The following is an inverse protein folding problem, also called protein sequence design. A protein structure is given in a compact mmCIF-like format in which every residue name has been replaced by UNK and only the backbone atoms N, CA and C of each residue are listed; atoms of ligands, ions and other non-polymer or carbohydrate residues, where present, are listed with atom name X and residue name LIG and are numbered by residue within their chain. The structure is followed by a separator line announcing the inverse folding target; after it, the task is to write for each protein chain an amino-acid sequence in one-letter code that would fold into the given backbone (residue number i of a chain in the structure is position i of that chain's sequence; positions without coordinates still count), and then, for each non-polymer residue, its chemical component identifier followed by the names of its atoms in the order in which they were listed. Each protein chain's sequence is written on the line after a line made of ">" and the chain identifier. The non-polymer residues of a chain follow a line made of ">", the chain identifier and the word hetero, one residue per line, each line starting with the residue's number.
data_IF_733959841296
#
_entry.id   IF_733959841296
#
_cell.length_a   1.000
_cell.length_b   1.000
_cell.length_c   1.000
_cell.angle_alpha   90.00
_cell.angle_beta   90.00
_cell.angle_gamma   90.00
#
_symmetry.space_group_name_H-M   'P 1'
#
loop_
_entity.id
_entity.type
_entity.pdbx_description
1 polymer ?
#
# COMPACT_ATOMS: atom_id res chain seq x y z
N UNK A 1 -54.71 28.40 15.54
CA UNK A 1 -53.15 28.98 16.02
C UNK A 1 -52.98 28.37 16.82
N UNK A 2 -51.49 28.06 16.81
CA UNK A 2 -50.67 26.42 16.98
C UNK A 2 -49.52 26.67 18.19
N UNK A 3 -49.08 26.25 19.23
CA UNK A 3 -47.79 25.78 19.71
C UNK A 3 -47.06 27.28 20.38
N UNK A 4 -47.20 26.59 21.72
CA UNK A 4 -45.62 26.80 22.42
C UNK A 4 -45.52 27.66 23.59
N UNK A 5 -44.82 26.89 24.79
CA UNK A 5 -43.50 26.79 25.80
C UNK A 5 -43.80 25.84 26.67
N UNK A 6 -42.71 24.76 26.70
CA UNK A 6 -41.28 24.65 27.40
C UNK A 6 -41.35 24.24 28.91
N UNK A 7 -39.99 23.85 29.10
CA UNK A 7 -39.91 22.99 29.93
C UNK A 7 -38.54 23.77 30.96
N UNK A 8 -39.14 23.91 32.36
CA UNK A 8 -38.16 24.15 33.82
C UNK A 8 -37.26 22.98 33.60
N UNK A 9 -35.96 23.59 34.17
CA UNK A 9 -34.51 23.37 35.02
C UNK A 9 -34.72 22.19 36.29
N UNK A 10 -33.83 21.30 36.20
CA UNK A 10 -32.77 20.80 37.47
C UNK A 10 -32.05 19.47 36.96
N UNK A 11 -30.85 19.62 37.13
CA UNK A 11 -30.08 18.65 37.84
C UNK A 11 -28.87 18.85 38.52
N UNK A 12 -28.72 19.10 39.77
CA UNK A 12 -27.80 19.24 40.95
C UNK A 12 -27.55 18.45 42.00
N UNK A 13 -27.39 16.87 42.13
CA UNK A 13 -27.47 15.97 43.59
C UNK A 13 -25.97 14.99 43.25
N UNK A 14 -25.52 15.18 44.70
CA UNK A 14 -24.69 13.88 45.02
C UNK A 14 -23.40 14.16 44.40
N UNK A 15 -22.77 14.84 44.95
CA UNK A 15 -20.97 14.94 45.49
C UNK A 15 -21.40 15.18 47.26
N UNK A 16 -20.18 14.82 48.04
CA UNK A 16 -20.60 14.35 49.76
C UNK A 16 -21.84 13.52 49.91
N UNK A 17 -21.23 12.36 49.83
CA UNK A 17 -21.48 11.26 50.94
C UNK A 17 -20.29 10.18 50.45
N UNK A 18 -19.18 9.96 51.07
CA UNK A 18 -19.06 10.08 52.46
C UNK A 18 -17.24 9.61 52.86
N UNK A 19 -16.79 11.07 53.56
CA UNK A 19 -15.71 10.33 54.42
C UNK A 19 -15.66 10.82 55.94
N UNK A 20 -15.35 10.17 57.30
CA UNK A 20 -15.42 10.29 58.71
C UNK A 20 -16.82 9.00 58.62
N UNK A 21 -16.19 8.08 58.91
CA UNK A 21 -16.06 7.22 59.71
C UNK A 21 -14.61 7.09 60.14
N UNK A 22 -14.69 7.10 61.42
CA UNK A 22 -13.80 7.03 62.61
C UNK A 22 -13.00 5.13 62.08
N UNK A 23 -11.62 5.11 62.56
CA UNK A 23 -10.85 5.32 63.43
C UNK A 23 -11.58 5.20 64.88
N UNK A 24 -12.12 3.98 64.94
CA UNK A 24 -11.58 3.26 66.65
C UNK A 24 -11.67 1.21 66.99
N UNK A 25 -10.75 0.93 66.53
CA UNK A 25 -10.69 -0.30 67.07
C UNK A 25 -9.22 -0.95 67.34
N UNK A 26 -8.44 -0.16 68.16
CA UNK A 26 -7.50 -0.31 68.36
C UNK A 26 -6.99 -1.91 69.17
N UNK A 27 -6.14 -2.45 69.15
CA UNK A 27 -5.12 -3.61 70.27
C UNK A 27 -5.46 -4.93 69.80
N UNK A 28 -4.11 -5.40 69.41
CA UNK A 28 -3.56 -7.22 70.26
C UNK A 28 -4.04 -8.38 69.20
N UNK A 29 -3.32 -8.69 68.15
CA UNK A 29 -2.57 -9.97 68.85
C UNK A 29 -1.78 -9.78 67.90
N UNK A 30 -0.03 -10.54 68.63
CA UNK A 30 0.87 -10.72 67.97
C UNK A 30 0.75 -12.44 66.90
N UNK A 31 0.86 -12.42 65.85
CA UNK A 31 1.37 -13.93 65.39
C UNK A 31 2.91 -13.88 64.00
N UNK A 32 3.34 -14.81 64.62
CA UNK A 32 5.03 -14.56 63.71
C UNK A 32 5.04 -15.71 62.81
N UNK A 33 4.81 -15.08 61.29
CA UNK A 33 5.44 -15.67 59.99
C UNK A 33 6.02 -15.14 59.04
N UNK A 34 6.97 -15.83 58.28
CA UNK A 34 8.14 -15.38 57.47
C UNK A 34 7.69 -15.46 56.56
N UNK A 35 8.14 -14.51 55.69
CA UNK A 35 8.64 -14.38 53.94
C UNK A 35 9.18 -13.87 53.94
N UNK A 36 10.22 -13.98 52.99
CA UNK A 36 11.26 -12.95 52.31
C UNK A 36 10.91 -12.37 51.11
N UNK A 37 10.43 -10.68 51.15
CA UNK A 37 10.70 -9.95 50.25
C UNK A 37 12.08 -9.62 49.05
N UNK A 38 11.97 -10.52 48.47
CA UNK A 38 13.35 -9.99 47.81
C UNK A 38 12.55 -9.21 46.82
N UNK A 39 13.43 -7.93 46.78
CA UNK A 39 12.76 -6.30 45.87
C UNK A 39 13.69 -6.82 44.52
N UNK A 40 13.05 -7.45 43.39
CA UNK A 40 13.23 -7.29 42.00
C UNK A 40 13.04 -6.04 41.66
N UNK A 41 13.61 -5.34 40.74
CA UNK A 41 13.79 -4.35 40.27
C UNK A 41 12.54 -4.27 38.83
N UNK A 42 11.96 -3.36 38.85
CA UNK A 42 10.88 -3.41 37.22
C UNK A 42 11.95 -3.38 36.05
N UNK A 43 12.21 -4.96 35.37
CA UNK A 43 12.79 -5.16 34.46
C UNK A 43 11.96 -4.08 33.17
N UNK A 44 12.14 -3.15 32.84
CA UNK A 44 12.22 -2.39 31.69
C UNK A 44 12.25 -3.46 30.68
N UNK A 45 11.36 -3.99 30.43
CA UNK A 45 11.01 -4.90 28.92
C UNK A 45 11.46 -3.90 27.41
N UNK A 46 12.54 -4.21 27.34
CA UNK A 46 13.27 -3.52 25.88
C UNK A 46 12.34 -4.07 24.92
N UNK A 47 11.53 -2.95 24.27
CA UNK A 47 10.55 -2.93 23.02
C UNK A 47 11.61 -3.69 22.23
N UNK A 48 11.52 -4.92 21.67
CA UNK A 48 12.31 -5.31 20.87
C UNK A 48 11.60 -5.58 19.68
N UNK A 49 11.88 -3.90 18.94
CA UNK A 49 11.84 -3.72 17.18
C UNK A 49 11.48 -5.24 16.51
N UNK A 50 9.78 -4.89 15.82
CA UNK A 50 9.59 -6.14 15.28
C UNK A 50 9.99 -5.35 14.02
N UNK A 51 10.72 -5.86 12.91
CA UNK A 51 11.42 -5.76 11.71
C UNK A 51 11.60 -6.81 10.81
N UNK A 52 9.86 -7.01 10.09
CA UNK A 52 10.20 -7.77 9.11
C UNK A 52 10.96 -7.35 8.12
N UNK A 53 11.96 -8.46 7.60
CA UNK A 53 13.01 -8.08 6.17
C UNK A 53 12.43 -9.80 5.48
N UNK A 54 12.86 -9.10 3.88
CA UNK A 54 12.90 -10.07 2.68
C UNK A 54 14.19 -9.95 2.25
N UNK A 55 14.91 -10.55 1.63
CA UNK A 55 16.55 -9.63 0.65
C UNK A 55 16.98 -11.21 -0.31
N UNK A 56 16.87 -10.79 -1.38
CA UNK A 56 17.53 -11.22 -2.67
C UNK A 56 19.01 -11.41 -2.40
N UNK A 57 19.52 -12.23 -3.33
CA UNK A 57 19.50 -13.21 -3.07
C UNK A 57 19.30 -14.19 -1.88
N UNK A 58 19.49 -14.22 -1.01
CA UNK A 58 19.79 -15.01 0.61
C UNK A 58 18.28 -15.61 0.43
N UNK A 59 17.19 -15.15 0.73
CA UNK A 59 15.72 -15.71 0.78
C UNK A 59 15.28 -16.31 -0.75
N UNK A 60 16.15 -16.74 -1.80
CA UNK A 60 15.53 -17.12 -2.84
C UNK A 60 15.65 -16.33 -4.28
N UNK A 61 15.05 -16.29 -5.58
CA UNK A 61 14.60 -15.49 -6.58
C UNK A 61 13.05 -14.40 -6.10
N UNK A 62 12.56 -15.45 -5.51
CA UNK A 62 11.17 -14.51 -5.64
C UNK A 62 10.98 -14.47 -3.63
N UNK A 63 11.81 -13.31 -3.27
CA UNK A 63 11.37 -12.87 -1.72
C UNK A 63 10.47 -12.31 -1.71
N UNK A 64 9.64 -12.90 -0.71
CA UNK A 64 7.58 -11.98 -0.05
C UNK A 64 7.31 -11.93 1.23
N UNK A 65 6.59 -11.35 1.45
CA UNK A 65 6.10 -11.64 2.87
C UNK A 65 4.63 -10.82 3.07
N UNK A 66 3.90 -11.41 3.77
CA UNK A 66 2.85 -10.75 4.47
C UNK A 66 3.39 -9.56 5.70
N UNK A 67 2.73 -8.43 5.49
CA UNK A 67 2.74 -7.50 6.75
C UNK A 67 1.52 -7.83 7.79
N UNK A 68 1.69 -8.80 8.55
CA UNK A 68 0.45 -9.29 9.59
C UNK A 68 0.73 -8.37 11.12
N UNK A 69 0.55 -7.30 11.53
CA UNK A 69 0.57 -6.41 12.79
C UNK A 69 -0.41 -7.22 14.03
N UNK A 70 -1.23 -7.40 14.03
CA UNK A 70 -1.90 -7.76 14.74
C UNK A 70 -1.70 -9.53 15.28
N UNK A 71 -1.77 -10.15 14.03
CA UNK A 71 -1.01 -11.52 14.15
C UNK A 71 -2.52 -12.78 13.88
N UNK A 72 -3.32 -12.21 13.37
CA UNK A 72 -4.93 -12.51 13.03
C UNK A 72 -4.54 -14.00 11.92
N UNK A 73 -3.23 -14.02 10.76
CA UNK A 73 -3.67 -14.29 9.91
C UNK A 73 -3.90 -13.75 8.27
N UNK A 74 -4.62 -13.01 8.30
CA UNK A 74 -4.98 -12.06 7.00
C UNK A 74 -4.25 -10.53 7.30
N UNK A 75 -3.32 -10.58 6.06
CA UNK A 75 -1.97 -9.45 6.35
C UNK A 75 -2.89 -8.63 6.15
N UNK A 76 -2.98 -7.27 6.43
CA UNK A 76 -3.29 -5.85 6.31
C UNK A 76 -2.52 -5.38 4.51
N UNK A 77 -1.16 -5.57 4.40
CA UNK A 77 -0.42 -5.36 3.47
C UNK A 77 0.51 -6.68 2.91
N UNK A 78 0.85 -7.20 1.25
CA UNK A 78 1.84 -7.99 1.52
C UNK A 78 3.48 -6.67 0.55
N UNK A 79 4.66 -7.57 1.10
CA UNK A 79 5.68 -7.27 0.58
C UNK A 79 6.16 -8.27 -0.57
N UNK A 80 7.04 -7.45 -1.67
CA UNK A 80 7.30 -8.39 -2.51
C UNK A 80 9.16 -7.87 -3.17
N UNK A 81 10.09 -8.06 -3.13
CA UNK A 81 10.81 -7.83 -3.99
C UNK A 81 11.00 -7.88 -5.33
N UNK A 82 10.00 -8.81 -6.15
CA UNK A 82 9.65 -8.75 -7.57
C UNK A 82 10.67 -8.67 -8.58
N UNK A 83 11.89 -8.70 -8.47
CA UNK A 83 12.82 -8.96 -9.28
C UNK A 83 12.67 -9.60 -10.63
N UNK A 84 11.28 -9.75 -11.26
CA UNK A 84 10.66 -11.09 -12.17
C UNK A 84 11.52 -10.99 -13.72
N UNK A 85 11.53 -10.34 -13.80
CA UNK A 85 12.97 -10.21 -15.11
C UNK A 85 14.34 -10.16 -15.13
N UNK A 86 14.95 -10.30 -14.00
CA UNK A 86 16.27 -10.40 -13.77
C UNK A 86 16.30 -11.89 -13.37
N UNK A 87 17.30 -12.60 -14.45
CA UNK A 87 17.75 -13.87 -14.67
C UNK A 87 18.96 -14.34 -13.62
N UNK A 88 19.51 -13.22 -13.48
CA UNK A 88 20.61 -13.57 -12.53
C UNK A 88 21.41 -11.85 -12.30
N UNK A 89 21.90 -11.79 -11.35
CA UNK A 89 22.61 -10.21 -10.88
C UNK A 89 23.94 -10.59 -9.35
N UNK A 90 24.42 -9.96 -9.23
CA UNK A 90 25.63 -9.34 -8.18
C UNK A 90 24.91 -8.60 -7.09
N UNK A 91 25.49 -8.39 -5.90
CA UNK A 91 24.96 -7.59 -4.88
C UNK A 91 23.78 -8.32 -4.39
N UNK A 92 22.80 -6.96 -4.19
CA UNK A 92 21.41 -7.79 -3.04
C UNK A 92 20.40 -6.60 -3.35
N UNK A 93 19.35 -7.16 -3.22
CA UNK A 93 18.11 -6.42 -2.64
C UNK A 93 17.35 -6.51 -1.73
N UNK A 94 16.89 -6.02 -0.58
CA UNK A 94 16.69 -5.81 1.09
C UNK A 94 15.43 -5.20 1.01
N UNK A 95 14.21 -5.59 1.27
CA UNK A 95 12.90 -4.67 2.17
C UNK A 95 12.88 -4.86 2.95
N UNK A 96 12.63 -4.27 4.13
CA UNK A 96 12.17 -4.22 5.50
C UNK A 96 11.12 -2.97 6.00
N UNK A 97 10.43 -3.91 7.02
CA UNK A 97 9.40 -3.09 7.43
C UNK A 97 9.17 -2.96 8.79
N UNK A 98 9.50 -2.04 9.35
CA UNK A 98 9.44 -1.71 10.99
C UNK A 98 8.44 -1.13 11.08
N UNK A 99 7.66 -2.66 11.85
CA UNK A 99 6.14 -2.59 12.65
C UNK A 99 5.87 -1.37 13.33
N UNK A 100 6.82 -1.29 14.29
CA UNK A 100 6.45 -0.14 15.39
C UNK A 100 6.83 1.01 15.13
N UNK A 101 7.50 1.58 13.82
CA UNK A 101 7.61 2.95 13.10
C UNK A 101 6.93 3.38 12.51
N UNK A 102 6.08 2.03 11.42
CA UNK A 102 5.62 1.97 10.00
C UNK A 102 6.17 2.23 8.97
N UNK A 103 7.54 1.85 8.90
CA UNK A 103 8.19 2.33 8.14
C UNK A 103 8.55 1.35 6.89
N UNK A 104 8.42 1.29 5.85
CA UNK A 104 8.62 0.40 4.89
C UNK A 104 9.64 1.15 4.03
N UNK A 105 11.29 0.13 4.05
CA UNK A 105 12.42 0.42 3.32
C UNK A 105 12.89 0.00 2.60
N UNK A 106 12.99 -0.10 1.46
CA UNK A 106 14.05 -0.78 0.29
C UNK A 106 15.37 -0.68 0.03
N UNK A 107 15.99 -1.28 -0.14
CA UNK A 107 17.54 -0.58 -0.52
C UNK A 107 18.01 -1.79 -1.49
N UNK A 108 18.45 -1.23 -2.48
CA UNK A 108 18.58 -2.38 -4.00
C UNK A 108 20.48 -2.08 -4.50
N UNK A 109 21.17 -2.78 -4.30
CA UNK A 109 22.51 -2.67 -5.08
C UNK A 109 23.16 -3.93 -5.90
N UNK A 110 22.04 -3.70 -7.03
CA UNK A 110 22.10 -4.83 -8.10
C UNK A 110 23.38 -4.56 -9.27
N UNK A 111 24.16 -5.15 -9.46
CA UNK A 111 25.62 -5.26 -10.45
C UNK A 111 25.78 -6.80 -11.32
N UNK A 112 25.76 -6.02 -12.83
CA UNK A 112 25.82 -7.53 -13.72
C UNK A 112 25.05 -8.28 -13.96
N UNK A 113 23.62 -7.24 -14.06
CA UNK A 113 22.79 -7.69 -14.47
C UNK A 113 21.96 -7.86 -15.25
N UNK A 114 21.33 -9.52 -15.50
CA UNK A 114 21.33 -10.31 -16.56
C UNK A 114 19.57 -10.51 -16.85
N UNK A 115 19.28 -10.47 -17.99
CA UNK A 115 17.57 -10.48 -17.93
C UNK A 115 17.12 -11.87 -18.66
N UNK A 116 15.49 -12.08 -18.27
CA UNK A 116 14.85 -13.22 -18.60
C UNK A 116 14.98 -12.94 -20.23
N UNK A 117 13.89 -12.09 -20.45
CA UNK A 117 13.61 -11.44 -21.93
C UNK A 117 13.70 -10.17 -21.58
N UNK A 118 14.82 -9.46 -22.83
CA UNK A 118 14.90 -8.04 -22.71
C UNK A 118 13.69 -7.58 -23.48
N UNK A 119 13.05 -8.33 -23.91
CA UNK A 119 11.78 -7.45 -24.87
C UNK A 119 10.62 -6.96 -23.80
N UNK A 120 10.41 -7.31 -22.50
CA UNK A 120 9.90 -6.90 -21.63
C UNK A 120 10.24 -5.72 -20.85
N UNK A 121 11.25 -5.25 -21.17
CA UNK A 121 11.51 -3.97 -20.81
C UNK A 121 12.57 -3.81 -19.84
N UNK A 122 11.70 -3.71 -18.31
CA UNK A 122 12.20 -3.25 -17.10
C UNK A 122 12.40 -4.98 -16.78
N UNK A 123 13.26 -4.43 -15.22
CA UNK A 123 13.82 -5.50 -14.71
C UNK A 123 13.24 -6.37 -14.07
N UNK A 124 12.38 -5.28 -12.88
CA UNK A 124 11.58 -5.80 -11.50
C UNK A 124 10.84 -4.35 -10.99
N UNK A 125 9.79 -5.06 -10.17
CA UNK A 125 8.90 -3.73 -9.73
C UNK A 125 8.62 -4.31 -8.09
N UNK A 126 9.92 -3.76 -7.45
CA UNK A 126 10.08 -3.87 -5.81
C UNK A 126 8.63 -3.17 -5.04
N UNK A 127 8.08 -3.83 -4.08
CA UNK A 127 6.60 -3.52 -4.25
C UNK A 127 6.32 -3.62 -2.66
N UNK A 128 4.96 -2.96 -2.44
CA UNK A 128 3.87 -3.36 -1.27
C UNK A 128 2.32 -3.31 -2.28
N UNK A 129 1.71 -3.92 -1.68
CA UNK A 129 0.01 -4.03 -2.56
C UNK A 129 -0.64 -4.65 -1.16
N UNK A 130 -1.83 -4.45 -1.50
CA UNK A 130 -3.44 -4.58 -0.95
C UNK A 130 -4.48 -5.43 -1.44
N UNK A 131 -5.12 -6.40 -1.38
CA UNK A 131 -5.58 -7.21 -2.09
C UNK A 131 -4.99 -8.62 -2.60
N UNK A 132 -5.40 -9.12 -3.50
CA UNK A 132 -5.33 -10.66 -4.39
C UNK A 132 -4.16 -10.05 -5.46
N UNK A 133 -2.81 -10.81 -5.23
CA UNK A 133 -1.84 -10.13 -6.48
C UNK A 133 -2.12 -11.44 -7.42
N UNK A 134 -2.59 -11.43 -8.28
CA UNK A 134 -3.06 -12.47 -9.56
C UNK A 134 -1.69 -13.70 -10.39
N UNK A 135 -0.85 -12.73 -10.19
CA UNK A 135 0.47 -13.43 -10.62
C UNK A 135 0.64 -14.61 -9.82
N UNK A 136 0.61 -14.79 -8.62
CA UNK A 136 1.00 -16.15 -7.86
C UNK A 136 -0.55 -16.38 -6.84
N UNK A 137 0.33 -16.47 -5.52
CA UNK A 137 -0.73 -16.68 -4.42
C UNK A 137 -1.02 -15.65 -3.55
N UNK A 138 -0.52 -14.90 -3.26
CA UNK A 138 0.26 -14.07 -2.29
C UNK A 138 -1.24 -12.96 -1.91
N UNK A 139 -1.39 -12.81 -1.00
CA UNK A 139 -2.48 -11.64 -0.62
C UNK A 139 -2.59 -11.25 0.53
N UNK A 140 -3.23 -9.77 0.88
CA UNK A 140 -3.47 -9.21 2.19
C UNK A 140 -4.75 -8.51 2.08
N UNK A 141 -5.70 -8.94 2.62
CA UNK A 141 -7.33 -8.48 2.84
C UNK A 141 -7.70 -7.67 3.81
N UNK A 142 -7.13 -7.63 4.72
CA UNK A 142 -7.13 -6.60 6.23
C UNK A 142 -7.38 -5.38 5.96
N UNK A 143 -8.57 -4.84 5.85
CA UNK A 143 -8.32 -3.52 5.31
C UNK A 143 -9.89 -2.85 4.75
N UNK A 144 -10.11 -1.89 4.54
CA UNK A 144 -11.43 -0.72 4.40
C UNK A 144 -12.18 -1.27 3.27
N UNK A 145 -11.09 -1.58 2.13
CA UNK A 145 -12.11 -1.80 0.60
C UNK A 145 -12.00 -3.19 0.16
N UNK A 146 -13.05 -3.91 -0.03
CA UNK A 146 -12.93 -5.36 0.01
C UNK A 146 -12.81 -5.71 -1.36
N UNK A 147 -11.02 -5.85 -1.15
CA UNK A 147 -10.90 -6.15 -2.87
C UNK A 147 -10.45 -8.34 -2.74
N UNK A 148 -10.59 -9.16 -3.58
CA UNK A 148 -11.08 -8.62 -4.90
C UNK A 148 -12.64 -8.05 -5.13
N UNK A 149 -13.09 -7.60 -5.84
CA UNK A 149 -14.62 -6.82 -5.60
C UNK A 149 -14.98 -6.84 -7.03
N UNK A 150 -16.20 -6.97 -7.95
CA UNK A 150 -16.62 -6.49 -9.30
C UNK A 150 -16.36 -4.80 -9.07
N UNK A 151 -15.78 -4.13 -10.46
CA UNK A 151 -15.92 -2.84 -10.78
C UNK A 151 -17.26 -2.29 -10.31
N UNK A 152 -17.88 -3.10 -10.96
CA UNK A 152 -19.74 -2.45 -10.73
C UNK A 152 -20.21 -2.56 -8.98
N UNK A 153 -19.47 -2.81 -8.39
CA UNK A 153 -19.98 -3.11 -7.05
C UNK A 153 -19.12 -2.39 -5.75
N UNK A 154 -17.81 -2.05 -6.44
CA UNK A 154 -16.57 -1.22 -5.72
C UNK A 154 -17.50 0.63 -5.58
N UNK A 155 -17.21 0.99 -4.52
CA UNK A 155 -17.24 2.30 -4.13
C UNK A 155 -15.26 3.21 -4.44
N UNK A 156 -16.04 4.38 -4.83
CA UNK A 156 -14.58 5.07 -5.36
C UNK A 156 -13.86 5.14 -3.77
N UNK A 157 -12.43 5.76 -3.64
CA UNK A 157 -11.63 5.64 -2.56
C UNK A 157 -10.65 6.66 -2.80
N UNK A 158 -10.20 7.00 -2.15
CA UNK A 158 -8.75 8.29 -1.78
C UNK A 158 -7.81 7.28 -1.48
N UNK A 159 -6.77 6.49 -2.42
CA UNK A 159 -5.52 6.39 -1.87
C UNK A 159 -4.23 7.18 -2.00
N UNK A 160 -3.83 7.57 -0.48
CA UNK A 160 -2.89 8.54 0.35
C UNK A 160 -1.60 7.45 0.23
N UNK A 161 -0.82 7.68 -0.50
CA UNK A 161 0.98 7.14 -0.05
C UNK A 161 1.47 8.47 0.74
N UNK A 162 2.42 8.21 1.29
CA UNK A 162 3.65 9.25 1.88
C UNK A 162 5.13 8.76 1.61
N UNK A 163 5.57 8.80 0.68
CA UNK A 163 7.15 8.46 0.35
C UNK A 163 8.16 9.04 -0.03
N UNK A 164 9.36 8.79 -0.53
CA UNK A 164 10.38 9.33 -1.16
C UNK A 164 11.40 8.30 -1.74
N UNK A 165 12.01 8.27 -3.01
CA UNK A 165 13.19 7.62 -3.71
C UNK A 165 13.79 8.51 -4.33
N UNK A 166 15.24 7.75 -4.28
CA UNK A 166 16.60 7.86 -4.59
C UNK A 166 17.10 6.46 -5.18
N UNK A 167 16.64 7.10 -6.56
CA UNK A 167 17.43 6.19 -7.50
C UNK A 167 19.05 7.10 -8.00
N UNK A 168 19.91 6.01 -7.58
CA UNK A 168 21.04 6.22 -8.53
C UNK A 168 21.81 6.39 -9.48
N UNK A 169 22.88 7.43 -9.81
CA UNK A 169 23.45 7.02 -11.10
C UNK A 169 22.47 7.25 -12.31
N UNK A 170 21.51 7.64 -11.94
CA UNK A 170 20.51 8.18 -13.52
C UNK A 170 19.45 6.71 -13.45
N UNK A 171 19.34 5.96 -12.61
CA UNK A 171 18.42 4.70 -13.08
C UNK A 171 17.41 5.28 -13.60
N UNK A 172 16.86 4.79 -14.51
CA UNK A 172 15.63 4.61 -15.20
C UNK A 172 14.45 3.83 -14.16
N UNK A 173 13.78 4.96 -14.16
CA UNK A 173 12.78 4.15 -12.72
C UNK A 173 11.07 5.25 -12.97
N UNK A 174 10.10 4.59 -12.74
CA UNK A 174 8.97 4.95 -11.87
C UNK A 174 8.55 4.81 -10.50
N UNK A 175 7.55 5.55 -10.39
CA UNK A 175 7.00 5.23 -9.06
C UNK A 175 5.43 5.16 -9.09
N UNK A 176 5.31 3.99 -9.54
CA UNK A 176 3.74 3.17 -10.00
C UNK A 176 2.71 2.77 -9.16
N UNK A 177 1.74 3.10 -9.15
CA UNK A 177 0.43 2.14 -8.86
C UNK A 177 -0.22 0.86 -9.31
N UNK A 178 -0.40 0.09 -9.31
CA UNK A 178 -1.13 -0.59 -10.49
C UNK A 178 -2.00 -1.70 -9.71
N UNK A 179 -3.50 -1.96 -10.84
CA UNK A 179 -4.23 -2.68 -10.17
C UNK A 179 -4.20 -3.63 -11.26
N UNK A 180 -4.93 -5.40 -11.25
CA UNK A 180 -5.37 -6.12 -12.24
C UNK A 180 -6.67 -6.04 -12.02
N UNK A 181 -7.52 -6.12 -13.56
CA UNK A 181 -8.80 -6.63 -13.94
C UNK A 181 -8.77 -8.03 -14.42
N UNK A 182 -9.93 -8.06 -13.51
CA UNK A 182 -9.40 -10.09 -13.98
C UNK A 182 -11.52 -10.65 -13.99
N UNK A 183 -11.23 -11.89 -14.72
CA UNK A 183 -12.47 -12.22 -15.05
C UNK A 183 -12.82 -13.25 -14.05
N UNK A 184 -12.14 -13.52 -13.02
CA UNK A 184 -12.36 -14.35 -12.17
C UNK A 184 -12.09 -13.68 -10.77
N UNK A 185 -12.92 -14.07 -9.53
CA UNK A 185 -12.52 -12.72 -8.07
C UNK A 185 -11.41 -13.28 -7.39
N UNK A 186 -10.67 -14.07 -7.75
CA UNK A 186 -9.84 -14.27 -7.00
C UNK A 186 -8.28 -15.43 -7.75
N UNK A 187 -7.61 -14.53 -8.56
CA UNK A 187 -6.51 -14.91 -9.68
C UNK A 187 -5.88 -15.54 -9.17
N UNK A 188 -4.77 -16.83 -9.51
CA UNK A 188 -3.29 -16.70 -9.13
C UNK A 188 -2.63 -17.41 -9.75
N UNK A 189 -3.03 -17.28 -11.28
CA UNK A 189 -2.61 -17.91 -12.77
C UNK A 189 -2.17 -17.70 -13.65
N UNK A 190 -2.11 -15.52 -13.17
CA UNK A 190 -1.63 -15.01 -14.29
C UNK A 190 -2.67 -14.46 -14.78
N UNK A 191 -2.32 -13.81 -16.42
CA UNK A 191 -3.87 -12.52 -16.95
C UNK A 191 -3.32 -13.19 -18.35
N UNK A 192 -5.10 -12.55 -18.65
CA UNK A 192 -5.61 -12.94 -19.76
C UNK A 192 -5.47 -11.87 -21.16
N UNK A 193 -6.11 -11.81 -22.44
CA UNK A 193 -5.78 -11.43 -23.27
C UNK A 193 -7.35 -10.17 -23.43
N UNK A 194 -8.53 -10.54 -22.06
CA UNK A 194 -9.85 -10.40 -22.23
C UNK A 194 -9.85 -9.28 -20.41
N UNK A 195 -8.17 -9.15 -20.44
CA UNK A 195 -8.13 -8.59 -18.94
C UNK A 195 -7.38 -7.66 -19.37
N UNK A 196 -7.14 -6.67 -17.91
CA UNK A 196 -6.58 -5.38 -17.88
C UNK A 196 -5.52 -5.72 -16.75
N UNK A 197 -4.22 -4.48 -17.22
CA UNK A 197 -3.59 -3.85 -16.17
C UNK A 197 -3.72 -2.39 -16.00
N UNK A 198 -4.45 -1.70 -14.63
CA UNK A 198 -4.08 -0.51 -14.95
C UNK A 198 -3.08 0.43 -14.42
N UNK A 199 -2.06 1.22 -14.77
CA UNK A 199 -1.07 1.67 -13.81
C UNK A 199 -1.23 2.89 -13.36
N UNK A 200 -0.65 3.70 -12.87
CA UNK A 200 -1.18 5.02 -12.50
C UNK A 200 0.23 5.69 -12.01
N UNK A 201 1.27 6.13 -13.06
CA UNK A 201 3.09 6.60 -12.60
C UNK A 201 2.61 8.20 -12.14
N UNK A 202 2.82 8.47 -10.73
CA UNK A 202 2.80 9.42 -10.31
C UNK A 202 4.28 10.01 -9.48
N UNK A 203 5.49 9.49 -10.11
CA UNK A 203 7.11 9.51 -10.79
C UNK A 203 7.40 8.68 -11.62
N UNK A 204 8.09 9.31 -12.33
CA UNK A 204 9.04 8.57 -13.31
C UNK A 204 10.44 9.51 -13.62
N UNK A 205 11.48 8.65 -14.10
CA UNK A 205 12.75 9.47 -14.69
C UNK A 205 12.86 8.20 -15.82
N UNK A 206 13.98 8.38 -17.15
CA UNK A 206 14.30 8.01 -18.10
C UNK A 206 13.43 6.66 -18.60
N UNK A 207 11.83 6.45 -17.83
CA UNK A 207 11.12 5.40 -18.34
C UNK A 207 9.27 6.23 -19.36
N UNK A 208 8.90 5.30 -20.15
CA UNK A 208 8.10 5.75 -20.90
C UNK A 208 7.23 4.49 -20.82
N UNK A 209 5.24 4.79 -20.85
CA UNK A 209 4.78 3.58 -20.29
C UNK A 209 4.43 3.02 -21.85
N UNK A 210 4.35 1.53 -21.56
CA UNK A 210 4.15 0.88 -23.12
C UNK A 210 3.35 1.03 -24.20
N UNK A 211 3.17 0.92 -25.39
CA UNK A 211 2.46 1.34 -26.52
C UNK A 211 2.17 2.81 -26.92
N UNK A 212 1.21 3.48 -26.45
CA UNK A 212 1.29 4.60 -27.68
C UNK A 212 -0.15 6.05 -26.56
N UNK A 213 0.63 6.84 -26.70
CA UNK A 213 -0.42 8.17 -26.11
C UNK A 213 -1.72 8.48 -26.78
N UNK A 214 -2.78 8.11 -26.16
CA UNK A 214 -4.24 8.03 -26.54
C UNK A 214 -4.32 9.45 -26.51
N UNK A 215 -4.22 10.03 -25.29
CA UNK A 215 -4.92 11.53 -24.35
C UNK A 215 -4.24 12.03 -23.51
N UNK A 216 -4.66 13.29 -22.85
CA UNK A 216 -4.33 13.68 -22.28
C UNK A 216 -5.93 13.84 -20.89
N UNK A 217 -5.50 13.70 -19.94
CA UNK A 217 -6.75 14.51 -18.64
C UNK A 217 -6.25 15.11 -17.56
N UNK A 218 -7.14 15.58 -16.95
CA UNK A 218 -7.28 16.32 -15.94
C UNK A 218 -7.60 15.13 -14.61
N UNK A 219 -6.77 15.18 -13.36
CA UNK A 219 -7.42 14.45 -12.41
C UNK A 219 -6.85 15.72 -10.74
N UNK A 220 -8.08 16.22 -9.94
CA UNK A 220 -7.66 16.61 -9.19
C UNK A 220 -7.03 15.41 -8.22
N UNK A 221 -5.86 16.10 -7.47
CA UNK A 221 -5.17 15.42 -6.51
C UNK A 221 -5.18 16.17 -5.22
N UNK A 222 -4.09 15.59 -4.36
CA UNK A 222 -3.66 16.79 -3.36
C UNK A 222 -2.09 15.82 -3.08
N UNK A 223 -1.36 16.95 -3.38
CA UNK A 223 0.20 17.13 -2.96
C UNK A 223 0.42 17.80 -1.86
N UNK A 224 1.34 17.50 -0.72
CA UNK A 224 1.70 17.41 0.45
C UNK A 224 0.54 18.63 1.20
N UNK A 225 -0.59 17.71 1.02
CA UNK A 225 -1.98 19.17 1.71
C UNK A 225 -2.50 19.91 1.07
N UNK A 226 -1.93 20.36 -0.62
CA UNK A 226 -2.56 20.95 -0.95
C UNK A 226 -3.08 20.17 -2.48
N UNK A 227 -4.49 20.55 -2.75
CA UNK A 227 -5.15 20.39 -3.85
C UNK A 227 -4.64 20.78 -5.40
N UNK A 228 -4.22 19.83 -5.99
CA UNK A 228 -3.81 20.21 -7.36
C UNK A 228 -4.38 19.83 -8.28
N UNK A 229 -5.12 20.29 -9.57
CA UNK A 229 -5.08 20.08 -10.63
C UNK A 229 -4.10 19.44 -11.84
N UNK A 230 -3.49 17.67 -11.69
CA UNK A 230 -2.12 17.04 -12.57
C UNK A 230 -2.96 16.75 -13.52
N UNK A 231 -2.13 17.27 -14.37
CA UNK A 231 -2.68 16.53 -15.87
C UNK A 231 -1.63 14.84 -16.12
N UNK A 232 -2.71 14.23 -16.77
CA UNK A 232 -1.92 13.13 -17.03
C UNK A 232 -2.11 12.20 -18.23
N UNK A 233 -1.21 12.26 -18.82
CA UNK A 233 -1.17 11.49 -20.66
C UNK A 233 -1.54 9.99 -19.95
N UNK A 234 -2.68 9.80 -20.60
CA UNK A 234 -3.17 8.28 -20.97
C UNK A 234 -2.29 7.66 -22.07
N UNK A 235 -1.95 6.42 -22.02
CA UNK A 235 -1.10 5.87 -22.59
C UNK A 235 -1.97 4.28 -22.99
N UNK A 236 -1.89 3.51 -23.96
CA UNK A 236 -2.65 2.20 -24.22
C UNK A 236 -1.34 1.38 -25.20
N UNK A 237 -1.96 -0.28 -24.76
CA UNK A 237 -1.30 -1.13 -25.28
C UNK A 237 -1.89 -2.32 -25.37
N UNK A 238 -1.51 -3.41 -25.71
CA UNK A 238 -1.97 -4.39 -25.36
C UNK A 238 -0.46 -5.29 -25.49
N UNK A 239 -0.15 -6.27 -24.53
CA UNK A 239 0.90 -6.84 -24.26
C UNK A 239 0.80 -8.49 -24.27
N UNK A 240 -0.18 -9.10 -24.24
CA UNK A 240 -0.32 -10.28 -23.62
C UNK A 240 -1.93 -10.01 -22.87
N UNK A 241 -2.22 -8.63 -22.69
CA UNK A 241 -3.71 -8.08 -21.93
C UNK A 241 -3.69 -7.01 -22.25
N UNK A 242 -4.98 -6.04 -21.70
CA UNK A 242 -5.03 -4.97 -22.23
C UNK A 242 -4.36 -3.76 -21.21
N UNK A 243 -3.46 -3.09 -21.54
CA UNK A 243 -2.84 -2.20 -20.98
C UNK A 243 -2.86 -0.79 -20.66
N UNK A 244 -3.49 0.07 -19.60
CA UNK A 244 -3.43 1.58 -19.44
C UNK A 244 -2.68 1.97 -18.58
N UNK A 245 -2.20 2.86 -19.25
CA UNK A 245 -1.31 3.63 -18.03
C UNK A 245 -1.23 5.18 -17.38
N UNK A 246 -1.33 5.97 -16.77
CA UNK A 246 -1.71 7.13 -16.46
C UNK A 246 -0.68 7.76 -15.79
N UNK A 247 -0.18 8.43 -16.71
CA UNK A 247 1.80 9.20 -16.48
C UNK A 247 1.73 10.26 -16.31
N UNK A 248 1.86 11.13 -15.21
CA UNK A 248 1.71 12.39 -14.56
C UNK A 248 2.98 13.46 -15.68
N UNK A 249 2.35 14.38 -15.86
CA UNK A 249 3.10 15.18 -16.57
C UNK A 249 4.13 15.59 -15.82
N UNK A 250 3.67 16.03 -14.45
CA UNK A 250 4.72 16.76 -13.46
C UNK A 250 5.37 15.86 -12.32
N UNK A 251 6.31 15.04 -12.55
CA UNK A 251 6.60 13.62 -11.56
C UNK A 251 6.96 14.40 -10.47
N UNK A 252 6.38 13.96 -8.80
CA UNK A 252 6.45 13.90 -8.16
C UNK A 252 7.32 12.74 -7.06
N UNK A 253 8.47 12.78 -6.98
CA UNK A 253 10.46 12.10 -6.56
C UNK A 253 9.97 12.05 -4.81
N UNK A 254 9.48 12.80 -3.88
CA UNK A 254 9.31 12.66 -2.69
C UNK A 254 7.91 13.49 -2.25
N UNK A 255 6.69 12.93 -1.04
CA UNK A 255 6.11 13.82 -0.68
C UNK A 255 5.02 12.55 0.04
N UNK A 256 3.72 13.78 0.32
CA UNK A 256 2.37 12.78 -0.02
C UNK A 256 1.99 13.17 -0.94
N UNK A 257 0.87 12.29 -1.55
CA UNK A 257 0.15 12.28 -2.46
C UNK A 257 -1.30 11.37 -2.13
N UNK A 258 -2.38 12.19 -2.37
CA UNK A 258 -3.39 11.42 -2.70
C UNK A 258 -4.13 11.69 -3.69
N UNK A 259 -4.63 10.17 -4.45
CA UNK A 259 -5.84 10.52 -5.33
C UNK A 259 -6.79 9.53 -5.35
N UNK A 260 -7.45 10.30 -6.63
CA UNK A 260 -9.23 9.26 -6.26
C UNK A 260 -9.08 8.75 -7.77
N UNK A 261 -9.59 7.44 -6.99
CA UNK A 261 -9.26 5.82 -7.69
C UNK A 261 -9.44 5.85 -8.81
N UNK A 262 -11.32 5.55 -8.68
CA UNK A 262 -12.49 6.13 -9.82
C UNK A 262 -12.38 7.11 -10.87
N UNK A 263 -11.67 8.05 -10.75
CA UNK A 263 -10.84 8.78 -11.64
C UNK A 263 -10.61 8.24 -12.80
N UNK A 264 -9.08 6.96 -12.71
CA UNK A 264 -8.67 6.50 -13.13
C UNK A 264 -9.13 5.37 -13.91
N UNK A 265 -9.92 4.55 -13.16
CA UNK A 265 -10.52 3.39 -13.18
C UNK A 265 -12.11 3.61 -14.78
N UNK A 266 -12.77 4.78 -14.25
CA UNK A 266 -14.11 5.51 -15.18
C UNK A 266 -13.12 5.63 -16.67
N UNK A 267 -11.80 6.11 -16.92
CA UNK A 267 -11.19 6.71 -17.89
C UNK A 267 -10.88 5.47 -18.14
N UNK A 268 -10.18 4.19 -17.62
CA UNK A 268 -9.73 3.11 -18.36
C UNK A 268 -10.96 2.04 -18.77
N UNK A 269 -11.88 2.40 -18.47
CA UNK A 269 -13.51 1.41 -18.75
C UNK A 269 -13.95 2.37 -20.08
N UNK A 270 -13.76 3.50 -20.48
CA UNK A 270 -14.36 4.50 -21.07
C UNK A 270 -12.92 4.01 -22.43
N UNK A 271 -12.16 4.22 -22.30
CA UNK A 271 -10.83 3.42 -23.20
C UNK A 271 -10.66 2.26 -23.84
N UNK A 272 -11.42 1.42 -22.97
CA UNK A 272 -10.72 0.17 -22.96
C UNK A 272 -12.03 -0.95 -24.81
N UNK A 273 -11.17 -1.92 -24.48
CA UNK A 273 -11.58 -2.41 -25.81
C UNK A 273 -12.21 -3.99 -25.42
N UNK A 274 -12.42 -3.74 -23.85
CA UNK A 274 -12.69 -5.08 -23.56
C UNK A 274 -14.10 -5.29 -22.99
N UNK A 275 -15.23 -6.47 -23.53
CA UNK A 275 -16.09 -6.79 -23.20
C UNK A 275 -16.66 -6.83 -21.77
N UNK A 276 -17.80 -5.95 -20.89
CA UNK A 276 -18.17 -6.46 -19.76
C UNK A 276 -16.79 -5.66 -18.72
N UNK A 277 -16.64 -5.03 -19.03
CA UNK A 277 -15.26 -4.37 -18.46
C UNK A 277 -16.35 -3.87 -16.78
N UNK A 278 -17.18 -3.77 -16.48
CA UNK A 278 -17.92 -3.42 -14.98
C UNK A 278 -18.19 -4.66 -14.19
N UNK A 279 -17.87 -5.80 -15.24
CA UNK A 279 -17.92 -7.12 -14.78
C UNK A 279 -16.56 -7.89 -14.27
N UNK A 280 -15.56 -7.28 -14.63
CA UNK A 280 -14.04 -7.42 -14.09
C UNK A 280 -13.94 -7.66 -12.91
N UNK A 281 -12.97 -8.20 -11.90
CA UNK A 281 -13.03 -7.79 -10.53
C UNK A 281 -11.57 -6.83 -10.64
N UNK A 282 -11.70 -5.69 -9.88
CA UNK A 282 -10.44 -5.19 -9.52
C UNK A 282 -10.01 -5.87 -8.28
N UNK A 283 -8.77 -7.16 -8.38
CA UNK A 283 -7.52 -7.57 -7.76
C UNK A 283 -7.30 -7.25 -6.37
N UNK A 284 -6.87 -6.27 -6.84
CA UNK A 284 -5.88 -5.20 -5.82
C UNK A 284 -5.47 -3.45 -6.40
N UNK A 285 -4.46 -3.15 -5.36
CA UNK A 285 -3.87 -2.24 -5.53
C UNK A 285 -2.18 -2.11 -5.03
N UNK A 286 -1.17 -2.59 -6.25
CA UNK A 286 0.03 -3.01 -5.65
C UNK A 286 0.49 -1.29 -6.15
N UNK A 287 1.77 -1.12 -5.27
CA UNK A 287 2.60 -0.06 -5.38
C UNK A 287 3.89 -0.20 -5.06
N UNK A 288 4.71 0.26 -6.28
CA UNK A 288 6.02 -0.08 -6.34
C UNK A 288 6.75 0.92 -7.69
N UNK A 289 8.07 0.42 -7.55
CA UNK A 289 9.12 1.01 -8.61
C UNK A 289 9.43 0.15 -9.81
N UNK A 290 8.89 0.31 -10.94
CA UNK A 290 9.76 -0.72 -12.03
C UNK A 290 10.86 0.57 -12.57
N UNK A 291 11.98 -0.76 -12.59
CA UNK A 291 13.35 -0.13 -13.09
C UNK A 291 13.86 -0.81 -14.38
N UNK A 292 15.20 0.12 -14.79
CA UNK A 292 15.81 -0.57 -15.34
C UNK A 292 15.51 -0.55 -16.95
N UNK A 293 16.07 -0.69 -17.95
CA UNK A 293 16.10 -1.05 -19.34
C UNK A 293 17.03 -2.10 -19.82
N UNK A 294 16.44 -2.42 -21.12
CA UNK A 294 17.62 -3.83 -21.50
C UNK A 294 19.34 -3.47 -21.89
N UNK A 295 19.34 -2.19 -21.36
CA UNK A 295 20.74 -1.57 -21.48
C UNK A 295 21.17 -1.45 -20.19
N UNK A 296 20.67 -1.41 -18.89
CA UNK A 296 20.77 -1.16 -17.35
C UNK A 296 21.10 -2.69 -17.47
N UNK A 297 22.34 -2.54 -16.53
CA UNK A 297 23.76 -3.25 -16.24
C UNK A 297 24.14 -3.33 -14.59
N UNK A 298 23.85 -1.96 -14.07
CA UNK A 298 23.81 -1.53 -12.48
C UNK A 298 22.48 -0.54 -12.01
N UNK A 299 21.80 -1.07 -11.18
CA UNK A 299 20.85 -0.98 -10.93
C UNK A 299 20.90 -0.30 -8.93
N UNK A 300 21.27 0.84 -8.75
CA UNK A 300 20.73 0.99 -7.38
C UNK A 300 19.70 2.47 -7.00
N UNK A 301 19.38 1.36 -6.42
CA UNK A 301 18.26 2.27 -5.82
C UNK A 301 17.67 2.47 -4.75
N UNK A 302 17.34 2.90 -3.49
CA UNK A 302 16.69 3.26 -2.22
C UNK A 302 15.53 3.94 -2.25
N UNK A 303 14.49 3.47 -1.56
CA UNK A 303 13.55 4.14 -0.97
C UNK A 303 12.69 4.24 0.27
N UNK A 304 11.55 4.77 0.71
CA UNK A 304 10.78 4.80 1.74
C UNK A 304 9.43 4.57 1.37
N UNK A 305 8.16 4.15 1.78
CA UNK A 305 7.13 4.89 2.15
C UNK A 305 6.61 4.18 3.48
N UNK A 306 6.13 5.83 4.23
CA UNK A 306 6.08 6.09 5.69
C UNK A 306 4.87 5.42 5.99
N UNK A 307 3.19 5.55 4.99
CA UNK A 307 1.86 5.36 5.33
C UNK A 307 1.32 5.23 3.89
N UNK A 308 0.88 4.95 3.73
CA UNK A 308 -0.67 3.78 3.16
C UNK A 308 -1.85 3.84 3.49
N UNK A 309 -2.87 4.71 2.71
CA UNK A 309 -4.31 4.79 3.05
C UNK A 309 -5.09 4.46 2.00
N UNK A 310 -6.14 3.18 2.46
CA UNK A 310 -7.30 3.38 1.39
C UNK A 310 -8.66 4.04 1.69
N UNK A 311 -9.20 5.24 1.70
CA UNK A 311 -9.88 5.80 2.23
C UNK A 311 -11.54 5.41 1.25
N UNK A 312 -12.32 4.61 1.88
CA UNK A 312 -13.60 4.50 0.74
C UNK A 312 -14.34 6.00 1.19
N UNK A 313 -15.16 6.23 -0.13
CA UNK A 313 -15.87 7.41 -0.48
C UNK A 313 -17.31 6.72 -0.93
N UNK A 314 -18.56 7.53 -0.47
CA UNK A 314 -19.75 6.96 -0.87
C UNK A 314 -20.14 7.74 -2.03
N UNK A 315 -19.43 6.95 -3.17
CA UNK A 315 -20.13 7.12 -4.75
C UNK A 315 -19.33 5.77 -5.07
N UNK A 316 -19.62 5.66 -6.24
CA UNK A 316 -19.41 4.46 -7.13
C UNK A 316 -17.89 4.40 -7.98
N UNK A 317 -17.05 3.31 -8.08
CA UNK A 317 -15.50 3.52 -8.50
C UNK A 317 -15.53 4.32 -10.18
N UNK A 318 -16.85 3.50 -10.40
CA UNK A 318 -17.18 4.54 -11.81
C UNK A 318 -18.17 5.34 -11.96
N UNK A 319 -17.97 6.18 -13.01
CA UNK A 319 -18.35 7.78 -12.73
C UNK A 319 -18.90 8.31 -14.13
#
# INVERSE_FOLDING_TARGET
>A
MSKKKFVIVSILTILLVQAIYFVEKYHTSEDKSTSNTSSTPPQTTLSTTKVLKIRYPDDGEWPGAPIDKDGDGNPEFYIEINLWNILNATGFAEMTYNLTSGVLHYVQQLDNIVLRDRSNWVHGYPEIFYGNKPWNANYATDGPIPLPSKVSNLTDFYLTISYKLEPKNGLPINFAIESWLTREAWRTTGINSDEQEVMIWIYYDGLQPAGSKVKEIVVPIIVNGTPVNATFEVWKANIGWEYVAFRIKTPIKEGTVTIPYGAFISVAANISSLPNYTELYLEDVEIGTEFGTPSTTSAHLEWWITNITLTPLDRPLIS
#
